data_IF_327759669890
#
_entry.id   IF_327759669890
#
_cell.length_a   1.000
_cell.length_b   1.000
_cell.length_c   1.000
_cell.angle_alpha   90.00
_cell.angle_beta   90.00
_cell.angle_gamma   90.00
#
_symmetry.space_group_name_H-M   'P 1'
#
loop_
_entity.id
_entity.type
_entity.pdbx_description
1 polymer ?
#
# COMPACT_ATOMS: atom_id res chain seq x y z
N UNK A 1 11.35 -14.09 11.65
CA UNK A 1 10.44 -13.48 12.61
C UNK A 1 9.80 -12.24 11.64
N UNK A 2 8.25 -11.96 11.51
CA UNK A 2 7.87 -10.99 11.07
C UNK A 2 7.20 -10.05 11.47
N UNK A 3 8.62 -9.19 11.42
CA UNK A 3 8.33 -7.35 11.94
C UNK A 3 6.87 -6.85 12.02
N UNK A 4 6.32 -6.83 13.00
CA UNK A 4 5.43 -6.06 13.45
C UNK A 4 5.38 -4.73 13.59
N UNK A 5 4.97 -3.79 12.44
CA UNK A 5 5.23 -2.43 12.16
C UNK A 5 4.13 -1.72 12.42
N UNK A 6 4.06 -0.74 12.64
CA UNK A 6 2.77 0.40 12.37
C UNK A 6 2.63 0.84 11.08
N UNK A 7 1.83 1.15 10.62
CA UNK A 7 1.17 1.41 9.10
C UNK A 7 1.90 2.70 8.93
N UNK A 8 2.46 4.04 9.48
CA UNK A 8 3.42 4.84 9.79
C UNK A 8 4.56 4.62 9.51
N UNK A 9 5.11 3.57 10.11
CA UNK A 9 5.89 3.28 10.08
C UNK A 9 6.36 2.90 8.73
N UNK A 10 5.41 1.65 8.33
CA UNK A 10 5.96 1.38 6.30
C UNK A 10 5.60 2.32 5.60
N UNK A 11 4.42 3.45 5.81
CA UNK A 11 4.77 4.48 4.94
C UNK A 11 5.81 5.23 4.96
N UNK A 12 6.40 5.45 6.21
CA UNK A 12 7.74 6.29 6.27
C UNK A 12 9.20 5.79 5.55
N UNK A 13 8.82 4.20 6.07
CA UNK A 13 10.14 3.39 4.67
C UNK A 13 9.75 3.66 3.67
N UNK A 14 8.78 3.77 2.68
CA UNK A 14 8.22 3.94 1.79
C UNK A 14 8.54 5.56 1.14
N UNK A 15 8.39 5.94 1.82
CA UNK A 15 8.82 7.51 1.79
C UNK A 15 10.27 8.02 1.95
N UNK A 16 11.10 7.15 2.37
CA UNK A 16 12.38 7.53 1.96
C UNK A 16 12.76 6.80 0.68
N UNK A 17 12.49 6.29 0.12
CA UNK A 17 12.01 5.51 -1.39
C UNK A 17 11.71 6.35 -2.52
N UNK A 18 10.34 6.74 -2.12
CA UNK A 18 9.20 7.41 -3.18
C UNK A 18 9.88 8.43 -3.05
N UNK A 19 9.49 9.58 -4.51
CA UNK A 19 9.36 10.69 -4.66
C UNK A 19 8.28 11.79 -4.55
N UNK A 20 6.94 10.93 -4.41
CA UNK A 20 5.46 11.69 -4.27
C UNK A 20 4.79 10.61 -3.38
N UNK A 21 3.64 11.60 -2.69
CA UNK A 21 2.62 10.65 -1.98
C UNK A 21 2.17 9.64 -2.82
N UNK A 22 1.53 10.12 -3.85
CA UNK A 22 1.04 9.41 -5.00
C UNK A 22 1.57 7.72 -4.73
N UNK A 23 3.18 7.81 -5.26
CA UNK A 23 4.42 6.54 -5.49
C UNK A 23 3.86 5.85 -3.90
N UNK A 24 4.08 6.61 -2.41
CA UNK A 24 3.91 6.13 -1.49
C UNK A 24 2.49 5.18 -1.63
N UNK A 25 1.64 5.61 -1.75
CA UNK A 25 0.12 5.40 -1.47
C UNK A 25 0.29 4.16 -2.27
N UNK A 26 0.53 4.42 -3.88
CA UNK A 26 0.38 2.92 -4.69
C UNK A 26 1.42 2.22 -4.29
N UNK A 27 2.70 2.27 -3.97
CA UNK A 27 3.23 1.26 -3.32
C UNK A 27 2.81 0.81 -2.06
N UNK A 28 2.27 1.31 -0.89
CA UNK A 28 1.66 0.32 0.22
C UNK A 28 0.67 -0.28 -0.12
N UNK A 29 -0.46 0.37 -0.65
CA UNK A 29 -1.28 -0.43 -1.24
C UNK A 29 -0.91 -1.56 -2.38
N UNK A 30 0.07 -1.65 -3.27
CA UNK A 30 0.28 -2.83 -3.23
C UNK A 30 1.18 -3.90 -2.64
N UNK A 31 1.79 -3.53 -1.87
CA UNK A 31 2.68 -4.36 -0.86
C UNK A 31 1.10 -5.69 0.04
N UNK A 32 0.50 -4.39 0.38
CA UNK A 32 -1.16 -4.86 0.92
C UNK A 32 -1.83 -5.93 0.82
N UNK A 33 -2.04 -5.48 -0.74
CA UNK A 33 -2.84 -5.85 -2.22
C UNK A 33 -2.30 -7.61 -2.26
N UNK A 34 -1.06 -7.72 -2.60
CA UNK A 34 0.04 -8.74 -2.75
C UNK A 34 0.00 -9.29 -1.84
N UNK A 35 -0.46 -9.21 -0.61
CA UNK A 35 0.06 -9.82 0.78
C UNK A 35 1.35 -9.97 1.48
N UNK A 36 1.81 -9.08 0.94
CA UNK A 36 3.16 -8.81 1.09
C UNK A 36 3.73 -8.15 2.99
N UNK A 37 2.29 -7.18 3.05
CA UNK A 37 2.10 -6.31 4.16
C UNK A 37 0.63 -7.15 4.52
N UNK A 38 0.71 -7.66 5.92
CA UNK A 38 -0.58 -8.43 6.12
C UNK A 38 -1.31 -7.25 7.20
N UNK A 39 -2.44 -6.22 7.41
CA UNK A 39 -2.98 -5.76 7.74
C UNK A 39 -3.46 -6.62 9.49
N UNK A 40 -2.95 -6.11 10.84
CA UNK A 40 -3.52 -6.91 11.55
C UNK A 40 -4.81 -6.23 12.51
N UNK A 41 -5.31 -7.03 13.59
CA UNK A 41 -6.47 -6.20 14.22
C UNK A 41 -7.72 -6.21 13.11
N UNK A 42 -8.52 -4.92 13.48
CA UNK A 42 -9.68 -5.01 12.95
C UNK A 42 -9.75 -5.23 11.65
N UNK A 43 -8.43 -4.66 10.66
CA UNK A 43 -8.44 -4.41 9.28
C UNK A 43 -7.91 -5.80 9.10
N UNK A 44 -7.50 -6.75 9.51
CA UNK A 44 -7.20 -8.33 9.48
C UNK A 44 -8.22 -8.74 7.91
N UNK A 45 -7.15 -8.98 7.26
CA UNK A 45 -7.59 -9.65 5.54
C UNK A 45 -8.20 -8.35 4.72
N UNK A 46 -8.15 -7.31 5.59
CA UNK A 46 -8.59 -6.41 4.97
C UNK A 46 -7.89 -5.84 3.20
N UNK A 47 -8.11 -5.43 2.11
CA UNK A 47 -7.26 -5.24 0.79
C UNK A 47 -7.77 -3.61 0.90
N UNK A 48 -6.60 -3.08 0.25
CA UNK A 48 -7.30 -1.47 -0.15
C UNK A 48 -7.68 -1.25 -1.45
N UNK A 49 -9.25 -1.45 -1.95
CA UNK A 49 -9.57 -1.39 -3.12
C UNK A 49 -8.45 -0.47 -3.60
N UNK A 50 -8.01 -0.15 -4.77
CA UNK A 50 -7.18 0.54 -5.72
C UNK A 50 -8.65 1.01 -6.76
N UNK A 51 -9.25 2.03 -6.07
CA UNK A 51 -10.16 2.97 -6.46
C UNK A 51 -9.66 3.83 -8.15
N UNK A 52 -8.18 3.05 -8.47
CA UNK A 52 -7.75 3.45 -9.66
C UNK A 52 -9.00 3.02 -10.79
N UNK A 53 -9.38 4.30 -10.91
CA UNK A 53 -9.89 4.85 -12.24
C UNK A 53 -8.46 4.49 -13.48
N UNK A 54 -7.73 3.30 -13.42
CA UNK A 54 -7.23 2.68 -14.22
C UNK A 54 -8.04 2.00 -15.49
N UNK A 55 -9.19 2.20 -15.54
CA UNK A 55 -10.03 2.42 -17.02
C UNK A 55 -9.55 3.73 -17.88
N UNK A 56 -9.46 4.82 -17.62
CA UNK A 56 -9.04 5.90 -18.18
C UNK A 56 -7.91 6.04 -18.74
N UNK A 57 -6.88 5.16 -18.33
CA UNK A 57 -5.43 5.48 -19.09
C UNK A 57 -4.98 4.33 -19.66
N UNK A 58 -6.31 3.32 -19.64
CA UNK A 58 -5.53 1.90 -20.60
C UNK A 58 -6.57 2.08 -22.24
N UNK A 59 -7.44 3.18 -22.13
CA UNK A 59 -8.57 3.49 -23.11
C UNK A 59 -7.53 4.11 -24.40
N UNK A 60 -6.85 4.82 -24.13
CA UNK A 60 -5.97 6.24 -25.16
C UNK A 60 -5.31 4.84 -26.36
#
# INVERSE_FOLDING_TARGET
MVPNTTLLDLVNAVAEHARSEAEILATVVFMVNRGHVRLCGTFKGTRFETGLELDALAAA
#
